data_IF_146062587533
#
_entry.id   IF_146062587533
#
_cell.length_a   1.000
_cell.length_b   1.000
_cell.length_c   1.000
_cell.angle_alpha   90.00
_cell.angle_beta   90.00
_cell.angle_gamma   90.00
#
_symmetry.space_group_name_H-M   'P 1'
#
loop_
_entity.id
_entity.type
_entity.pdbx_description
1 polymer ?
#
# COMPACT_ATOMS: atom_id res chain seq x y z
N UNK A 1 -21.56 8.28 -14.23
CA UNK A 1 -22.17 9.26 -13.84
C UNK A 1 -21.41 10.37 -13.11
N UNK A 2 -20.98 11.53 -14.01
CA UNK A 2 -20.49 13.05 -14.19
C UNK A 2 -21.01 13.66 -12.83
N UNK A 3 -20.26 13.43 -11.37
CA UNK A 3 -20.62 14.40 -10.05
C UNK A 3 -20.29 15.93 -10.78
N UNK A 4 -21.31 17.01 -10.72
CA UNK A 4 -21.62 17.76 -11.33
C UNK A 4 -20.53 18.84 -10.07
N UNK A 5 -19.96 19.64 -10.31
CA UNK A 5 -19.26 20.81 -9.28
C UNK A 5 -20.29 21.36 -8.59
N UNK A 6 -20.00 21.17 -7.28
CA UNK A 6 -21.30 21.89 -6.52
C UNK A 6 -20.04 23.05 -6.49
N UNK A 7 -20.55 24.25 -6.32
CA UNK A 7 -20.25 25.18 -6.42
C UNK A 7 -19.51 25.36 -4.69
N UNK A 8 -18.69 26.48 -4.46
CA UNK A 8 -18.10 26.80 -2.71
C UNK A 8 -19.08 27.84 -2.63
N UNK A 9 -20.32 27.71 -2.35
CA UNK A 9 -20.51 28.79 -1.05
C UNK A 9 -20.42 28.33 0.09
N UNK A 10 -18.85 29.26 0.17
CA UNK A 10 -19.10 29.44 2.05
C UNK A 10 -19.69 30.08 2.76
N UNK A 11 -20.74 29.01 3.14
CA UNK A 11 -21.78 29.19 4.38
C UNK A 11 -20.45 29.47 5.55
N UNK A 12 -20.20 30.73 5.98
CA UNK A 12 -19.84 31.40 6.98
C UNK A 12 -21.02 31.02 8.01
N UNK A 13 -20.95 29.64 8.78
CA UNK A 13 -21.14 29.60 10.00
C UNK A 13 -20.59 29.94 11.15
N UNK A 14 -21.43 31.10 11.83
CA UNK A 14 -20.44 32.09 12.86
C UNK A 14 -20.08 31.48 13.69
N UNK A 15 -20.97 30.17 14.47
CA UNK A 15 -20.81 29.59 15.62
C UNK A 15 -20.38 28.44 15.47
N UNK A 16 -19.51 27.99 14.17
CA UNK A 16 -19.06 26.13 14.00
C UNK A 16 -17.38 26.78 14.46
N UNK A 17 -16.99 25.19 15.02
CA UNK A 17 -15.73 25.62 15.05
C UNK A 17 -14.93 25.44 13.57
N UNK A 18 -13.28 26.42 14.00
CA UNK A 18 -12.72 26.62 12.73
C UNK A 18 -11.90 25.59 12.73
N UNK A 19 -11.76 25.34 11.46
CA UNK A 19 -10.52 24.52 10.95
C UNK A 19 -9.30 25.44 10.43
N UNK A 20 -8.16 24.75 10.76
CA UNK A 20 -7.08 25.94 10.42
C UNK A 20 -6.97 26.11 8.70
N UNK A 21 -6.52 26.74 8.39
CA UNK A 21 -6.53 27.96 7.51
C UNK A 21 -5.90 26.55 6.11
N UNK A 22 -5.20 25.87 6.50
CA UNK A 22 -4.43 24.90 5.59
C UNK A 22 -5.55 23.33 5.74
N UNK A 23 -6.54 22.84 6.86
CA UNK A 23 -6.92 22.01 6.64
C UNK A 23 -8.46 22.44 5.65
N UNK A 24 -8.98 23.80 6.41
CA UNK A 24 -9.73 24.34 5.09
C UNK A 24 -9.40 24.52 4.07
N UNK A 25 -8.28 24.39 3.63
CA UNK A 25 -8.05 24.66 2.05
C UNK A 25 -8.13 22.72 1.13
N UNK A 26 -8.16 21.96 1.56
CA UNK A 26 -8.10 20.81 1.38
C UNK A 26 -9.65 20.20 1.07
N UNK A 27 -9.57 19.45 -0.17
CA UNK A 27 -10.90 18.98 -0.44
C UNK A 27 -10.95 17.79 0.37
N UNK A 28 -12.03 17.82 1.24
CA UNK A 28 -13.03 17.19 1.85
C UNK A 28 -13.69 15.29 1.01
N UNK A 29 -12.57 14.63 0.84
CA UNK A 29 -12.56 13.58 -0.42
C UNK A 29 -12.27 12.61 0.62
N UNK A 30 -13.10 10.94 0.08
CA UNK A 30 -12.63 10.47 0.27
C UNK A 30 -11.98 9.25 -0.75
N UNK A 31 -10.85 9.13 -0.19
CA UNK A 31 -9.79 8.75 -1.48
C UNK A 31 -10.04 7.41 -1.96
N UNK A 32 -10.48 6.39 -1.26
CA UNK A 32 -10.97 4.98 -1.22
C UNK A 32 -12.53 4.43 -1.25
N UNK A 33 -12.93 4.26 -2.10
CA UNK A 33 -14.18 3.47 -1.82
C UNK A 33 -13.91 2.15 -2.10
N UNK A 34 -14.35 1.42 -0.54
CA UNK A 34 -14.02 0.11 -0.59
C UNK A 34 -15.45 -0.50 -1.22
N UNK A 35 -15.32 -1.97 -1.56
CA UNK A 35 -16.45 -2.53 -1.88
C UNK A 35 -17.69 -2.63 -1.43
N UNK A 36 -17.81 -2.57 0.23
CA UNK A 36 -18.55 -2.06 1.27
C UNK A 36 -19.64 -0.97 0.74
N UNK A 37 -19.07 0.11 0.49
CA UNK A 37 -19.62 1.11 0.02
C UNK A 37 -20.49 1.13 -1.27
N UNK A 38 -20.19 -0.12 -2.35
CA UNK A 38 -20.41 -0.15 -3.81
C UNK A 38 -21.72 -0.75 -2.97
N UNK A 39 -21.30 -2.04 -2.69
CA UNK A 39 -22.56 -3.30 -1.98
C UNK A 39 -23.96 -2.37 -1.51
N UNK A 40 -23.49 -1.71 -0.71
CA UNK A 40 -24.49 -0.30 0.28
C UNK A 40 -25.68 0.18 -1.30
N UNK A 41 -24.91 0.70 -2.08
CA UNK A 41 -25.36 1.53 -3.17
C UNK A 41 -26.24 0.54 -4.00
N UNK A 42 -25.47 -0.22 -4.40
CA UNK A 42 -26.19 -1.40 -5.43
C UNK A 42 -27.21 -2.25 -4.73
N UNK A 43 -27.18 -2.71 -3.43
CA UNK A 43 -28.03 -3.53 -3.01
C UNK A 43 -27.86 -5.15 -2.94
N UNK A 44 -26.73 -4.94 -3.71
CA UNK A 44 -26.16 -6.22 -3.98
C UNK A 44 -24.65 -7.00 -3.55
N UNK A 45 -24.26 -7.98 -3.30
CA UNK A 45 -22.93 -8.43 -2.60
C UNK A 45 -21.94 -8.38 -3.74
N UNK A 46 -20.96 -8.27 -4.21
CA UNK A 46 -19.82 -8.85 -4.75
C UNK A 46 -19.95 -10.31 -4.82
N UNK A 47 -19.56 -11.06 -5.61
CA UNK A 47 -19.74 -12.59 -6.26
C UNK A 47 -18.06 -12.68 -6.04
N UNK A 48 -17.10 -11.87 -6.18
CA UNK A 48 -15.42 -12.07 -6.23
C UNK A 48 -15.10 -10.70 -5.72
N UNK A 49 -14.09 -10.40 -4.67
CA UNK A 49 -13.80 -9.38 -4.18
C UNK A 49 -12.11 -9.59 -4.45
N UNK A 50 -11.93 -8.92 -5.69
CA UNK A 50 -10.30 -9.21 -5.87
C UNK A 50 -9.73 -7.56 -6.82
N UNK A 51 -10.37 -6.58 -5.90
CA UNK A 51 -9.87 -5.33 -6.19
C UNK A 51 -9.43 -4.63 -5.05
N UNK A 52 -9.12 -4.50 -4.05
CA UNK A 52 -8.36 -4.14 -2.59
C UNK A 52 -6.94 -4.71 -2.15
N UNK A 53 -6.37 -5.65 -3.15
CA UNK A 53 -4.85 -6.52 -2.62
C UNK A 53 -5.05 -7.04 -0.72
N UNK A 54 -6.03 -7.40 -0.83
CA UNK A 54 -6.67 -8.59 0.52
C UNK A 54 -6.17 -9.87 -0.14
N UNK A 55 -5.77 -10.40 1.08
CA UNK A 55 -5.22 -12.07 0.60
C UNK A 55 -6.26 -13.06 1.17
N UNK A 56 -6.86 -13.49 0.25
CA UNK A 56 -8.46 -14.24 0.25
C UNK A 56 -7.60 -15.98 0.83
N UNK A 57 -6.75 -15.93 0.89
CA UNK A 57 -6.20 -17.27 1.41
C UNK A 57 -6.18 -17.32 2.99
N UNK A 58 -6.10 -16.27 3.47
CA UNK A 58 -6.62 -16.19 4.81
C UNK A 58 -5.27 -16.03 6.09
N UNK A 59 -5.16 -15.62 6.87
CA UNK A 59 -4.03 -15.35 8.08
C UNK A 59 -3.97 -16.84 8.20
N UNK A 60 -2.69 -16.97 9.28
CA UNK A 60 -2.27 -18.64 9.86
C UNK A 60 -3.57 -18.84 10.43
N UNK A 61 -3.94 -20.31 11.11
CA UNK A 61 -4.00 -20.82 11.53
C UNK A 61 -3.63 -20.23 13.44
N UNK A 62 -2.68 -20.31 13.61
CA UNK A 62 -1.95 -19.68 14.00
C UNK A 62 -2.10 -18.47 14.87
N UNK A 63 -1.91 -17.54 14.14
CA UNK A 63 -2.69 -16.21 14.36
C UNK A 63 -4.08 -15.97 14.44
N UNK A 64 -4.89 -16.38 14.18
CA UNK A 64 -6.50 -17.29 14.11
C UNK A 64 -6.14 -17.12 15.75
N UNK A 65 -6.14 -18.64 16.53
CA UNK A 65 -5.84 -18.64 17.48
C UNK A 65 -5.37 -17.72 18.64
N UNK A 66 -4.40 -17.06 18.39
CA UNK A 66 -3.82 -16.04 19.17
C UNK A 66 -4.48 -14.74 19.27
N UNK A 67 -5.31 -14.53 18.47
CA UNK A 67 -6.43 -13.26 17.87
C UNK A 67 -7.58 -14.01 18.79
N UNK A 68 -8.35 -15.14 19.06
CA UNK A 68 -9.22 -15.82 19.85
C UNK A 68 -8.87 -15.66 21.58
N UNK A 69 -7.95 -15.92 21.44
CA UNK A 69 -7.23 -16.05 23.11
C UNK A 69 -6.71 -14.76 23.41
N UNK A 70 -6.53 -13.78 23.17
CA UNK A 70 -6.03 -12.10 22.89
C UNK A 70 -7.37 -11.80 23.52
N UNK A 71 -8.61 -12.50 23.02
CA UNK A 71 -9.88 -11.39 22.87
C UNK A 71 -10.31 -11.22 23.92
N UNK A 72 -10.27 -12.11 24.78
CA UNK A 72 -10.90 -12.45 26.13
C UNK A 72 -10.31 -10.99 27.21
N UNK A 73 -9.20 -10.68 26.81
CA UNK A 73 -8.14 -9.53 27.63
C UNK A 73 -8.23 -8.38 26.75
N UNK A 74 -8.75 -8.09 25.71
CA UNK A 74 -9.48 -6.59 25.22
C UNK A 74 -9.67 -5.61 25.76
N UNK A 75 -10.21 -5.92 27.38
CA UNK A 75 -10.20 -4.82 28.16
C UNK A 75 -9.31 -4.30 29.20
N UNK A 76 -7.84 -4.85 28.31
CA UNK A 76 -5.97 -4.29 28.50
C UNK A 76 -5.74 -3.64 27.71
N UNK A 77 -5.18 -2.40 27.99
CA UNK A 77 -4.14 -1.86 26.74
C UNK A 77 -3.16 -2.84 26.71
N UNK A 78 -2.85 -2.63 25.08
CA UNK A 78 -1.87 -3.36 24.57
C UNK A 78 -0.36 -3.14 25.47
N UNK A 79 0.88 -3.33 25.05
CA UNK A 79 2.03 -3.26 25.76
C UNK A 79 2.49 -2.07 24.20
N UNK A 80 2.82 -0.89 25.56
CA UNK A 80 3.19 0.07 24.17
C UNK A 80 4.34 0.44 23.57
N UNK A 81 5.17 -0.40 23.68
CA UNK A 81 6.63 -1.07 22.72
C UNK A 81 6.29 -1.96 22.11
N UNK A 82 5.02 -2.78 22.15
CA UNK A 82 5.07 -4.33 21.38
C UNK A 82 6.04 -4.85 21.30
N UNK A 83 6.66 -5.02 22.43
CA UNK A 83 8.10 -5.56 22.29
C UNK A 83 8.41 -6.97 22.24
N UNK A 84 7.68 -7.69 22.82
CA UNK A 84 7.62 -9.30 21.87
C UNK A 84 7.91 -9.70 20.16
N UNK A 85 6.84 -8.44 19.47
CA UNK A 85 6.82 -8.34 18.36
C UNK A 85 8.21 -7.66 17.90
N UNK A 86 8.70 -6.65 18.31
CA UNK A 86 9.89 -5.88 17.81
C UNK A 86 11.05 -6.88 18.42
N UNK A 87 10.94 -8.04 19.56
CA UNK A 87 12.25 -8.89 19.38
C UNK A 87 11.95 -10.34 18.45
N UNK A 88 10.86 -10.67 18.22
CA UNK A 88 10.87 -11.75 17.15
C UNK A 88 11.60 -10.90 15.58
N UNK A 89 10.77 -9.60 15.27
CA UNK A 89 11.36 -8.72 14.02
C UNK A 89 12.90 -8.89 13.96
N UNK A 90 13.13 -8.23 15.53
CA UNK A 90 14.53 -8.15 15.34
C UNK A 90 15.31 -8.89 15.28
N UNK A 91 14.96 -10.58 15.83
CA UNK A 91 15.63 -11.59 15.77
C UNK A 91 15.75 -12.09 13.96
N UNK A 92 14.52 -11.60 13.09
CA UNK A 92 14.35 -12.45 11.81
C UNK A 92 15.37 -11.16 11.35
N UNK A 93 16.10 -10.28 11.24
CA UNK A 93 16.56 -9.32 10.73
C UNK A 93 18.11 -9.45 11.02
N UNK A 94 18.17 -9.87 12.00
CA UNK A 94 19.48 -9.72 12.28
C UNK A 94 20.32 -8.21 13.13
N UNK A 95 19.26 -7.70 13.39
CA UNK A 95 19.11 -6.39 14.12
C UNK A 95 18.81 -5.89 15.40
N UNK A 96 18.85 -5.02 16.33
CA UNK A 96 18.29 -4.58 17.28
C UNK A 96 17.20 -4.10 17.69
N UNK A 97 16.12 -4.36 18.38
CA UNK A 97 15.09 -3.89 18.61
C UNK A 97 14.59 -2.05 18.89
N UNK A 98 15.50 -1.56 18.86
CA UNK A 98 15.58 -0.61 18.72
C UNK A 98 15.50 0.65 16.93
N UNK A 99 15.80 -0.39 16.28
CA UNK A 99 15.93 -0.35 14.89
C UNK A 99 14.60 -0.43 14.06
N UNK A 100 13.79 -0.81 15.07
CA UNK A 100 12.21 -0.96 14.97
C UNK A 100 11.30 -0.10 15.37
N UNK A 101 10.08 0.00 14.90
CA UNK A 101 9.30 0.88 15.46
C UNK A 101 7.65 0.25 14.82
N UNK A 102 6.59 -0.64 15.82
CA UNK A 102 5.25 -0.71 15.16
C UNK A 102 4.37 0.05 15.11
N UNK A 103 3.21 0.27 14.20
CA UNK A 103 2.58 1.29 14.10
C UNK A 103 1.21 0.50 13.32
N UNK A 104 0.17 1.73 13.37
CA UNK A 104 -1.33 1.14 12.33
C UNK A 104 -1.21 0.95 11.24
N UNK A 105 -0.36 -0.31 10.41
CA UNK A 105 -0.02 -0.55 9.11
C UNK A 105 0.83 0.57 8.68
N UNK A 106 1.59 0.86 7.46
CA UNK A 106 2.51 1.70 7.05
C UNK A 106 1.92 2.66 6.86
N UNK A 107 0.37 2.92 6.71
CA UNK A 107 -0.34 4.39 6.54
C UNK A 107 -0.29 5.11 7.67
N UNK A 108 0.00 4.24 8.59
CA UNK A 108 -0.10 5.17 10.35
C UNK A 108 1.46 5.47 10.46
N UNK A 109 2.23 4.59 10.00
CA UNK A 109 3.97 5.08 10.04
C UNK A 109 4.16 5.97 9.02
N UNK A 110 3.81 6.23 7.76
CA UNK A 110 3.52 7.83 7.31
C UNK A 110 3.49 8.53 7.92
N UNK A 111 2.21 8.54 8.43
CA UNK A 111 1.37 9.50 8.82
C UNK A 111 2.50 10.15 10.14
N UNK A 112 3.21 9.06 10.80
CA UNK A 112 3.82 9.24 12.07
C UNK A 112 4.97 10.23 11.62
N UNK A 113 5.91 9.98 10.38
CA UNK A 113 7.08 9.75 9.93
C UNK A 113 6.68 11.38 9.13
N UNK A 114 5.73 11.80 8.56
CA UNK A 114 5.47 12.82 8.07
C UNK A 114 5.28 13.88 9.35
N UNK A 115 4.37 13.63 10.23
CA UNK A 115 4.13 14.14 11.21
C UNK A 115 6.08 14.63 12.22
N UNK A 116 6.94 14.03 12.28
CA UNK A 116 8.62 13.93 12.47
C UNK A 116 9.13 14.98 11.70
N UNK A 117 9.19 15.00 10.49
CA UNK A 117 9.74 15.28 9.35
C UNK A 117 9.42 16.66 8.30
N UNK A 118 8.27 16.78 8.48
CA UNK A 118 7.20 17.68 7.17
C UNK A 118 6.38 18.82 7.85
N UNK A 119 6.97 19.69 7.49
CA UNK A 119 6.56 21.47 7.85
C UNK A 119 5.93 22.28 6.93
N UNK A 120 5.56 23.28 7.06
CA UNK A 120 4.91 24.08 5.68
C UNK A 120 6.08 24.28 4.98
N UNK A 121 5.93 23.92 3.67
CA UNK A 121 6.52 24.35 2.82
C UNK A 121 7.71 22.94 2.17
N UNK A 122 7.74 22.53 2.89
CA UNK A 122 8.83 21.12 2.54
C UNK A 122 8.58 20.48 2.15
N UNK A 123 9.06 19.84 1.07
CA UNK A 123 9.55 19.23 -0.72
C UNK A 123 9.66 18.06 -0.18
N UNK A 124 8.28 16.63 -1.09
CA UNK A 124 8.47 15.58 -1.15
C UNK A 124 8.58 15.23 -2.26
N UNK A 125 9.22 14.19 -2.57
CA UNK A 125 9.06 13.62 -4.18
C UNK A 125 8.68 12.17 -3.77
N UNK A 126 7.86 11.92 -4.77
CA UNK A 126 7.09 10.58 -5.38
C UNK A 126 6.84 10.42 -6.61
N UNK A 127 6.17 9.30 -7.24
CA UNK A 127 5.99 8.92 -8.37
C UNK A 127 4.44 9.25 -8.92
N UNK A 128 4.39 9.75 -9.77
CA UNK A 128 3.11 10.14 -10.37
C UNK A 128 2.30 8.47 -10.38
N UNK A 129 0.93 8.55 -9.85
CA UNK A 129 0.89 7.13 -9.57
C UNK A 129 0.68 6.36 -8.63
N UNK A 130 1.96 6.61 -7.93
CA UNK A 130 2.21 5.28 -7.03
C UNK A 130 1.23 5.85 -5.86
N UNK A 131 1.37 4.61 -4.74
CA UNK A 131 -0.12 4.62 -3.64
C UNK A 131 0.35 5.29 -2.82
N UNK A 132 -1.21 6.41 -2.84
CA UNK A 132 -1.26 7.83 -2.60
C UNK A 132 -1.48 8.55 -1.00
N UNK A 133 -1.16 7.23 -0.18
CA UNK A 133 -1.84 7.75 1.62
C UNK A 133 -0.38 8.51 1.92
N UNK A 134 0.64 8.48 1.44
CA UNK A 134 1.99 9.65 2.07
C UNK A 134 1.19 10.75 1.29
N UNK A 135 0.58 11.42 -0.22
CA UNK A 135 0.63 12.20 -0.13
C UNK A 135 -0.61 13.39 0.69
N UNK A 136 -1.83 12.34 1.06
CA UNK A 136 -2.50 13.20 1.92
C UNK A 136 -2.01 13.32 3.45
N UNK A 137 -1.00 12.65 3.93
CA UNK A 137 -0.52 13.10 5.10
C UNK A 137 0.88 14.30 4.82
N UNK A 138 1.37 14.37 3.42
CA UNK A 138 1.68 15.60 3.18
C UNK A 138 0.97 16.81 3.00
N UNK A 139 0.13 16.56 2.60
CA UNK A 139 -0.63 17.50 2.22
C UNK A 139 -1.71 18.03 3.52
N UNK A 140 -1.79 17.64 4.68
CA UNK A 140 -2.10 17.80 5.60
C UNK A 140 -1.42 18.46 6.61
N UNK A 141 -0.08 18.03 6.72
CA UNK A 141 1.41 19.18 7.17
C UNK A 141 1.29 20.15 6.61
N UNK A 142 1.03 20.66 5.73
CA UNK A 142 1.63 21.98 4.42
C UNK A 142 2.45 21.58 3.74
N UNK A 143 3.25 20.46 3.52
CA UNK A 143 4.33 20.11 2.22
C UNK A 143 4.28 20.11 1.19
N UNK A 144 5.03 20.17 0.32
CA UNK A 144 4.38 20.26 -0.91
C UNK A 144 4.93 18.67 -1.50
N UNK A 145 4.08 18.68 -2.30
CA UNK A 145 4.30 16.98 -3.38
C UNK A 145 4.76 17.35 -4.87
N UNK A 146 6.01 17.06 -5.01
CA UNK A 146 6.88 16.87 -6.49
C UNK A 146 6.46 15.47 -6.86
N UNK A 147 5.88 15.41 -8.12
CA UNK A 147 5.71 14.21 -8.94
C UNK A 147 6.89 14.16 -10.04
N UNK A 148 7.17 12.37 -10.31
CA UNK A 148 7.81 12.27 -11.46
C UNK A 148 6.94 10.90 -11.63
N UNK A 149 7.07 10.78 -13.62
CA UNK A 149 6.27 9.80 -13.94
C UNK A 149 7.08 8.59 -13.98
N UNK A 150 6.00 7.63 -13.87
CA UNK A 150 6.56 6.12 -14.38
C UNK A 150 7.58 6.14 -15.63
N UNK A 151 8.37 4.78 -15.45
CA UNK A 151 8.65 5.00 -16.69
C UNK A 151 8.81 3.21 -16.68
N UNK A 152 8.34 2.86 -18.02
CA UNK A 152 8.21 1.69 -18.99
C UNK A 152 7.57 0.66 -17.85
N UNK A 153 6.13 1.28 -17.12
CA UNK A 153 5.46 0.75 -15.83
C UNK A 153 6.48 0.80 -14.67
N UNK A 154 7.33 1.02 -14.38
CA UNK A 154 7.97 0.79 -13.01
C UNK A 154 8.53 2.23 -12.26
N UNK A 155 8.20 2.88 -11.30
CA UNK A 155 8.78 3.97 -10.68
C UNK A 155 10.24 3.98 -11.21
N UNK A 156 10.82 5.48 -11.51
CA UNK A 156 11.72 5.81 -11.77
C UNK A 156 12.65 5.96 -11.26
N UNK A 157 14.13 5.28 -9.95
CA UNK A 157 14.84 5.65 -9.27
C UNK A 157 15.76 6.72 -9.66
N UNK A 158 15.63 7.23 -11.04
CA UNK A 158 16.97 8.46 -11.79
C UNK A 158 15.97 9.47 -11.34
N UNK A 159 15.02 9.26 -12.05
CA UNK A 159 13.90 10.85 -12.03
C UNK A 159 13.27 11.06 -10.95
N UNK A 160 13.36 10.48 -10.02
CA UNK A 160 13.21 10.46 -8.34
C UNK A 160 14.40 11.07 -7.55
N UNK A 161 15.22 10.75 -7.91
CA UNK A 161 16.76 11.35 -7.27
C UNK A 161 17.08 12.34 -7.64
N UNK A 162 16.85 12.66 -9.32
CA UNK A 162 17.38 13.78 -9.87
C UNK A 162 15.91 15.03 -9.34
N UNK A 163 15.08 15.04 -9.10
CA UNK A 163 13.81 15.83 -8.55
C UNK A 163 14.03 15.95 -7.50
N UNK A 164 14.59 15.00 -6.50
CA UNK A 164 14.88 15.33 -5.00
C UNK A 164 15.93 16.74 -5.55
N UNK A 165 16.52 16.46 -5.69
CA UNK A 165 18.11 17.27 -5.33
C UNK A 165 17.63 18.48 -6.04
N UNK A 166 16.81 19.21 -7.50
CA UNK A 166 16.25 19.62 -7.74
C UNK A 166 15.73 20.48 -6.68
N UNK A 167 14.50 20.27 -6.09
CA UNK A 167 13.52 20.80 -5.05
C UNK A 167 14.53 21.03 -3.24
N UNK A 168 15.43 20.17 -3.81
CA UNK A 168 15.99 19.98 -1.77
C UNK A 168 14.67 19.07 -0.85
N UNK A 169 14.77 18.34 -1.78
CA UNK A 169 13.79 17.20 -0.86
C UNK A 169 14.00 16.95 0.47
N UNK A 170 12.96 17.16 1.27
CA UNK A 170 13.45 16.43 3.03
C UNK A 170 12.86 14.62 2.60
N UNK A 171 11.93 14.50 1.78
CA UNK A 171 11.47 12.99 1.91
C UNK A 171 11.58 12.34 0.70
N UNK A 172 12.02 11.24 0.01
CA UNK A 172 11.91 10.43 -1.02
C UNK A 172 10.94 9.04 -0.91
N UNK A 173 10.46 8.98 -1.54
CA UNK A 173 9.43 8.20 -1.34
C UNK A 173 8.95 7.11 -3.03
N UNK A 174 9.45 5.09 -2.48
CA UNK A 174 9.62 4.64 -3.45
C UNK A 174 8.64 3.41 -2.63
N UNK A 175 7.75 2.83 -3.82
CA UNK A 175 7.49 1.16 -3.19
C UNK A 175 8.06 -0.22 -4.04
N UNK A 176 8.24 -0.42 -3.31
CA UNK A 176 9.47 -1.58 -3.75
C UNK A 176 9.29 -3.21 -3.01
N UNK A 177 8.09 -3.93 -3.94
CA UNK A 177 7.43 -3.60 -5.27
C UNK A 177 6.52 -3.02 -5.13
N UNK A 178 6.14 -2.31 -6.70
CA UNK A 178 4.96 -0.91 -6.82
C UNK A 178 3.93 -1.38 -6.52
N UNK A 179 3.06 -0.69 -5.99
CA UNK A 179 1.62 -0.15 -6.18
C UNK A 179 1.07 1.06 -7.08
N UNK A 180 0.55 1.20 -8.31
CA UNK A 180 -0.52 0.10 -8.77
C UNK A 180 0.50 -1.08 -9.62
N UNK A 181 1.33 -1.32 -10.16
CA UNK A 181 1.47 -2.16 -11.05
C UNK A 181 1.93 -3.01 -11.06
N UNK A 182 2.92 -3.34 -9.78
CA UNK A 182 3.51 -4.53 -9.46
C UNK A 182 4.80 -5.06 -9.36
N UNK A 183 5.63 -3.94 -10.29
CA UNK A 183 6.41 -3.96 -10.96
C UNK A 183 7.55 -3.76 -9.60
N UNK A 184 8.79 -4.21 -9.37
CA UNK A 184 9.66 -4.20 -8.84
C UNK A 184 11.31 -3.85 -9.38
N UNK A 185 12.12 -3.36 -8.76
CA UNK A 185 13.56 -3.16 -9.00
C UNK A 185 14.45 -4.31 -8.26
N UNK A 186 15.26 -4.32 -8.51
CA UNK A 186 16.51 -5.53 -7.71
C UNK A 186 16.84 -4.57 -6.75
N UNK A 187 17.52 -4.90 -5.39
CA UNK A 187 17.63 -3.95 -4.36
C UNK A 187 18.98 -3.53 -4.32
N UNK A 188 19.94 -3.77 -5.28
CA UNK A 188 21.43 -2.53 -5.60
C UNK A 188 20.53 -1.68 -6.40
N UNK A 189 19.20 -1.37 -7.03
CA UNK A 189 18.62 -0.37 -7.75
C UNK A 189 18.52 0.55 -6.69
N UNK A 190 17.86 -0.17 -5.70
CA UNK A 190 17.53 0.87 -4.39
C UNK A 190 18.97 1.26 -3.40
N UNK A 191 20.18 0.38 -3.63
CA UNK A 191 21.30 0.91 -2.51
C UNK A 191 22.28 1.75 -3.57
N UNK A 192 21.42 1.86 -4.65
CA UNK A 192 22.30 2.83 -5.47
C UNK A 192 21.69 4.24 -5.44
N UNK A 193 20.44 4.33 -5.16
CA UNK A 193 19.51 5.91 -4.98
C UNK A 193 19.87 6.30 -3.08
N UNK A 194 20.17 4.99 -2.65
CA UNK A 194 20.64 5.89 -1.23
C UNK A 194 22.32 6.00 -1.58
N UNK A 195 23.44 5.80 -2.50
CA UNK A 195 24.01 6.74 -2.47
C UNK A 195 24.43 8.13 -3.20
N UNK A 196 22.79 8.19 -3.94
CA UNK A 196 22.84 9.75 -4.08
C UNK A 196 22.06 10.43 -4.05
N UNK A 197 21.64 10.26 -2.62
CA UNK A 197 20.32 10.60 -2.08
C UNK A 197 20.82 12.36 -1.57
N UNK A 198 20.16 13.54 -2.06
CA UNK A 198 20.49 14.66 -1.28
C UNK A 198 21.03 14.78 -0.08
N UNK A 199 21.77 15.77 0.29
CA UNK A 199 22.36 16.13 1.77
C UNK A 199 21.05 16.34 2.74
N UNK A 200 20.84 15.38 3.61
CA UNK A 200 19.52 15.65 4.32
C UNK A 200 18.21 15.07 3.86
N UNK A 201 18.01 14.25 3.12
CA UNK A 201 17.41 13.48 2.78
C UNK A 201 16.85 12.35 3.27
N UNK A 202 15.69 12.06 3.33
CA UNK A 202 15.78 10.64 3.72
C UNK A 202 14.25 9.61 2.37
N UNK A 203 15.12 8.61 2.55
CA UNK A 203 14.58 7.58 1.58
C UNK A 203 13.72 6.92 2.35
N UNK A 204 12.44 6.68 1.52
CA UNK A 204 11.04 5.84 2.17
C UNK A 204 11.54 4.98 1.26
N UNK A 205 11.75 3.32 1.79
CA UNK A 205 11.31 2.52 0.57
C UNK A 205 10.09 1.49 1.64
N UNK A 206 8.64 1.84 0.73
CA UNK A 206 7.78 0.91 0.80
C UNK A 206 7.34 -0.50 0.26
N UNK A 207 7.92 -1.56 1.05
CA UNK A 207 8.40 -3.01 1.09
C UNK A 207 6.84 -3.91 1.56
N UNK A 208 5.29 -3.29 1.31
CA UNK A 208 4.24 -3.78 1.74
C UNK A 208 4.04 -5.34 0.72
N UNK A 209 4.74 -5.33 0.04
CA UNK A 209 4.80 -6.96 -1.11
C UNK A 209 5.96 -7.37 -0.93
N UNK A 210 6.95 -7.21 -0.06
CA UNK A 210 7.90 -7.81 -0.36
C UNK A 210 8.49 -9.22 -0.02
N UNK A 211 7.62 -9.93 1.08
CA UNK A 211 7.03 -10.67 0.47
C UNK A 211 6.39 -12.07 -0.16
N UNK A 212 6.54 -11.34 -1.05
CA UNK A 212 5.76 -11.67 -2.40
C UNK A 212 6.60 -11.92 -3.71
N UNK A 213 7.61 -10.87 -3.38
CA UNK A 213 8.63 -10.39 -4.38
C UNK A 213 9.92 -11.88 -4.13
N UNK A 214 10.53 -11.31 -5.98
CA UNK A 214 12.01 -12.63 -6.16
C UNK A 214 12.87 -12.19 -5.17
N UNK A 215 13.78 -13.02 -4.98
CA UNK A 215 15.15 -12.68 -4.03
C UNK A 215 15.69 -11.81 -4.60
N UNK A 216 16.77 -11.06 -3.81
CA UNK A 216 17.15 -9.84 -4.31
C UNK A 216 16.82 -9.00 -4.38
N UNK A 217 15.41 -8.36 -4.48
CA UNK A 217 14.39 -7.29 -4.46
C UNK A 217 14.42 -6.56 -3.70
N UNK A 218 14.80 -6.98 -1.86
CA UNK A 218 14.74 -6.68 -0.80
C UNK A 218 16.06 -5.46 -0.95
N UNK A 219 15.98 -4.35 -0.03
CA UNK A 219 17.26 -3.46 -0.50
C UNK A 219 18.08 -4.22 1.13
N UNK A 220 19.21 -4.35 0.58
CA UNK A 220 20.81 -5.28 1.84
C UNK A 220 21.56 -3.79 1.80
N UNK A 221 21.00 -3.43 2.94
CA UNK A 221 21.49 -2.17 4.05
C UNK A 221 21.64 -1.97 5.35
N UNK A 222 22.83 -1.64 5.69
CA UNK A 222 22.58 -1.67 7.45
C UNK A 222 21.41 -0.75 7.38
N UNK A 223 20.69 -1.10 8.70
CA UNK A 223 19.66 -1.05 9.66
C UNK A 223 19.92 0.61 10.12
N UNK A 224 21.84 0.67 10.53
CA UNK A 224 22.27 1.53 11.40
C UNK A 224 22.19 2.91 9.81
N UNK A 225 22.14 2.92 8.58
CA UNK A 225 22.16 3.77 8.03
C UNK A 225 20.77 5.09 7.89
N UNK A 226 21.42 6.02 8.54
CA UNK A 226 20.47 6.67 8.91
C UNK A 226 19.49 7.85 7.73
N UNK A 227 20.25 7.27 6.77
CA UNK A 227 19.32 8.12 4.86
C UNK A 227 18.18 7.12 4.48
N UNK A 228 17.54 5.74 5.36
CA UNK A 228 16.90 5.29 4.94
C UNK A 228 16.25 4.51 5.71
N UNK A 229 14.82 4.71 6.06
CA UNK A 229 13.54 3.86 6.37
C UNK A 229 12.82 3.05 5.55
N UNK A 230 12.56 1.72 6.18
CA UNK A 230 11.91 0.34 5.35
C UNK A 230 10.86 0.40 5.99
N UNK A 231 9.54 0.17 5.34
CA UNK A 231 8.38 0.19 6.07
C UNK A 231 7.25 -1.20 5.34
N UNK A 232 7.34 -2.59 6.36
CA UNK A 232 6.45 -3.59 6.12
C UNK A 232 5.37 -3.55 6.64
N UNK A 233 4.55 -4.33 6.67
CA UNK A 233 2.78 -4.60 6.80
C UNK A 233 2.47 -6.10 7.24
N UNK A 234 1.96 -6.25 7.78
CA UNK A 234 0.80 -7.52 7.66
C UNK A 234 -0.13 -7.86 7.43
N UNK A 235 -0.61 -6.38 6.80
CA UNK A 235 -1.68 -6.36 5.63
C UNK A 235 -1.84 -6.98 4.16
N UNK A 236 -0.51 -7.89 3.73
CA UNK A 236 -0.29 -8.61 2.60
C UNK A 236 -0.33 -9.61 2.79
N UNK A 237 1.06 -10.14 2.76
CA UNK A 237 1.33 -11.80 2.78
C UNK A 237 0.92 -12.50 3.82
N UNK A 238 0.63 -11.83 5.02
CA UNK A 238 0.22 -12.31 6.48
C UNK A 238 -1.35 -12.47 6.74
N UNK A 239 -1.99 -11.54 5.84
CA UNK A 239 -3.64 -12.08 5.61
C UNK A 239 -4.24 -10.81 7.26
N UNK A 240 -3.58 -10.28 7.60
CA UNK A 240 -4.07 -9.55 8.59
C UNK A 240 -4.52 -7.88 8.55
N UNK A 241 -4.77 -7.84 7.32
CA UNK A 241 -5.36 -6.19 6.72
C UNK A 241 -6.08 -5.44 7.65
N UNK A 242 -7.11 -6.50 8.38
CA UNK A 242 -8.11 -5.86 9.28
C UNK A 242 -7.49 -5.53 10.79
N UNK A 243 -6.15 -6.10 11.40
CA UNK A 243 -5.46 -5.63 12.33
C UNK A 243 -4.70 -4.15 12.18
N UNK A 244 -4.62 -3.78 10.96
CA UNK A 244 -3.49 -2.89 10.96
C UNK A 244 -2.37 -2.76 11.95
N UNK A 245 -1.75 -3.80 11.39
CA UNK A 245 -0.30 -4.00 11.49
C UNK A 245 1.03 -3.40 10.59
N UNK A 246 1.67 -2.79 11.28
CA UNK A 246 2.94 -2.53 10.39
C UNK A 246 4.33 -2.46 11.20
N UNK A 247 5.30 -2.10 10.60
CA UNK A 247 6.63 -2.18 11.25
C UNK A 247 7.61 -1.30 10.13
N UNK A 248 8.37 -0.45 10.98
CA UNK A 248 9.40 0.06 9.96
C UNK A 248 11.07 -0.33 10.48
N UNK A 249 11.88 -0.38 9.88
CA UNK A 249 12.88 -0.51 10.17
C UNK A 249 13.80 0.54 9.41
N UNK A 250 14.81 1.05 10.59
CA UNK A 250 15.49 2.57 10.15
C UNK A 250 16.63 2.72 11.43
N UNK A 251 17.36 3.57 11.20
CA UNK A 251 18.55 4.51 12.28
C UNK A 251 18.24 4.84 13.74
N UNK A 252 18.65 4.16 14.96
CA UNK A 252 17.73 4.34 16.07
C UNK A 252 17.17 5.61 16.11
N UNK A 253 18.49 6.56 16.12
CA UNK A 253 17.81 8.05 16.01
C UNK A 253 16.40 8.09 15.56
N UNK A 254 16.00 7.91 14.31
CA UNK A 254 15.25 8.06 13.80
C UNK A 254 13.78 7.73 13.89
N UNK A 255 13.97 5.91 14.62
CA UNK A 255 12.92 5.30 15.51
C UNK A 255 12.76 5.87 16.84
N UNK A 256 13.92 6.42 17.67
CA UNK A 256 13.69 6.84 18.42
C UNK A 256 12.51 7.98 18.69
N UNK A 257 12.79 8.71 17.66
CA UNK A 257 12.17 9.89 17.30
C UNK A 257 10.20 9.69 17.01
N UNK A 258 9.91 8.82 16.55
CA UNK A 258 8.59 8.08 16.39
C UNK A 258 7.94 8.57 17.90
N UNK A 259 8.57 8.42 18.93
CA UNK A 259 8.21 8.28 20.22
C UNK A 259 7.66 9.53 20.80
N UNK A 260 8.27 10.86 20.02
CA UNK A 260 7.75 11.88 20.37
C UNK A 260 6.60 12.52 19.70
N UNK A 261 5.61 11.50 18.61
CA UNK A 261 4.50 11.59 18.01
C UNK A 261 3.46 10.67 17.93
N UNK A 262 3.93 9.53 18.42
CA UNK A 262 3.07 8.05 18.37
C UNK A 262 1.85 8.01 19.00
N UNK A 263 1.00 7.61 18.67
CA UNK A 263 -0.25 7.30 20.12
C UNK A 263 0.06 5.98 20.65
N UNK A 264 0.55 5.89 21.92
CA UNK A 264 1.33 5.07 22.54
C UNK A 264 0.61 4.21 22.77
N UNK A 265 -0.89 3.80 22.90
CA UNK A 265 -1.27 3.09 22.92
C UNK A 265 -2.28 2.47 21.66
N UNK A 266 -1.97 3.36 20.59
CA UNK A 266 -2.46 2.62 19.10
C UNK A 266 -2.83 1.05 19.05
N UNK A 267 -1.57 0.41 19.41
CA UNK A 267 -1.69 -0.91 18.79
C UNK A 267 -2.61 -1.57 19.92
N UNK A 268 -3.51 -2.52 19.83
CA UNK A 268 -4.31 -3.38 20.79
C UNK A 268 -3.77 -4.94 21.03
N UNK A 269 -3.71 -4.67 21.69
CA UNK A 269 -3.31 -6.69 22.56
C UNK A 269 -3.89 -7.46 21.41
N UNK A 270 -4.35 -7.58 20.76
CA UNK A 270 -5.32 -8.73 20.02
C UNK A 270 -4.55 -8.26 18.74
N UNK A 271 -4.53 -7.45 18.15
CA UNK A 271 -3.36 -7.03 17.26
C UNK A 271 -1.77 -7.29 17.45
N UNK A 272 -1.56 -7.19 17.88
CA UNK A 272 -0.08 -7.75 18.59
C UNK A 272 0.00 -8.93 18.78
N UNK A 273 -0.78 -9.67 19.24
CA UNK A 273 -0.82 -11.30 20.18
C UNK A 273 -0.91 -12.00 17.83
N UNK A 274 -2.10 -11.27 16.84
CA UNK A 274 -2.01 -11.87 16.07
C UNK A 274 -0.91 -12.00 15.19
N UNK A 275 -0.62 -10.51 15.26
CA UNK A 275 0.86 -10.22 14.21
C UNK A 275 2.32 -10.80 14.82
N UNK A 276 2.26 -11.28 16.01
CA UNK A 276 3.50 -12.43 16.67
C UNK A 276 3.59 -13.18 15.88
N UNK A 277 2.14 -13.92 16.73
CA UNK A 277 1.86 -15.70 16.03
C UNK A 277 1.58 -15.28 14.36
N UNK A 278 1.21 -14.81 13.69
CA UNK A 278 1.88 -14.88 12.11
C UNK A 278 2.84 -14.99 11.62
N UNK A 279 4.15 -14.23 11.85
CA UNK A 279 5.14 -13.44 11.66
C UNK A 279 6.63 -14.51 12.18
N UNK A 280 5.76 -15.68 12.96
CA UNK A 280 6.62 -16.91 13.47
C UNK A 280 6.12 -17.55 12.84
N UNK A 281 4.70 -18.02 12.12
CA UNK A 281 4.53 -19.05 11.11
C UNK A 281 4.94 -18.82 9.71
N UNK A 282 5.96 -19.19 9.76
CA UNK A 282 7.09 -19.69 8.30
C UNK A 282 6.72 -20.12 7.48
N UNK A 283 6.54 -21.57 7.92
CA UNK A 283 5.69 -22.51 7.03
C UNK A 283 4.10 -21.63 6.35
N UNK A 284 3.26 -21.34 6.97
CA UNK A 284 1.98 -20.88 6.55
C UNK A 284 1.91 -19.66 5.69
N UNK A 285 3.08 -18.72 5.97
CA UNK A 285 3.74 -17.68 5.27
C UNK A 285 4.26 -18.36 3.71
N UNK A 286 5.22 -19.01 3.69
CA UNK A 286 5.70 -20.04 2.50
C UNK A 286 4.02 -20.75 1.67
N UNK A 287 3.48 -21.46 2.40
CA UNK A 287 2.63 -21.48 1.66
C UNK A 287 1.61 -20.73 0.81
N UNK A 288 1.10 -19.69 1.89
CA UNK A 288 0.42 -18.07 1.23
C UNK A 288 1.24 -17.55 -0.29
N UNK A 289 2.46 -17.38 -0.15
CA UNK A 289 3.21 -16.90 -1.22
C UNK A 289 3.26 -17.84 -2.28
N UNK A 290 3.61 -19.26 -1.81
CA UNK A 290 3.06 -20.39 -3.03
C UNK A 290 1.79 -20.38 -3.54
N UNK A 291 0.28 -20.17 -3.14
CA UNK A 291 -0.90 -19.36 -3.44
C UNK A 291 -0.70 -18.28 -4.68
N UNK A 292 -0.18 -17.29 -3.67
CA UNK A 292 -0.14 -15.92 -4.60
C UNK A 292 0.54 -16.28 -5.71
N UNK A 293 1.62 -16.80 -6.25
CA UNK A 293 2.73 -17.55 -7.27
C UNK A 293 1.50 -17.92 -7.75
N UNK A 294 0.90 -18.98 -7.48
CA UNK A 294 -0.25 -19.74 -8.70
C UNK A 294 -1.31 -18.84 -9.33
N UNK A 295 -1.90 -18.05 -8.11
CA UNK A 295 -3.22 -16.90 -9.17
C UNK A 295 -2.41 -15.91 -9.95
N UNK A 296 -1.56 -14.98 -9.38
CA UNK A 296 -0.26 -14.54 -10.77
C UNK A 296 -0.63 -15.02 -12.02
N UNK A 297 0.17 -16.54 -11.89
CA UNK A 297 0.18 -17.24 -12.94
C UNK A 297 -1.24 -17.30 -14.05
N UNK A 298 -2.58 -17.67 -13.32
CA UNK A 298 -3.34 -17.62 -13.60
C UNK A 298 -4.37 -16.73 -14.15
N UNK A 299 -3.76 -15.72 -13.76
CA UNK A 299 -4.42 -14.36 -13.77
C UNK A 299 -3.87 -14.00 -15.07
N UNK A 300 -2.21 -14.25 -15.47
CA UNK A 300 -1.76 -13.91 -16.46
C UNK A 300 -2.15 -14.46 -17.85
N UNK A 301 -2.47 -15.99 -17.39
CA UNK A 301 -3.44 -17.16 -18.37
C UNK A 301 -4.64 -16.57 -18.99
N UNK A 302 -5.58 -16.22 -17.78
CA UNK A 302 -6.77 -15.24 -18.31
C UNK A 302 -6.55 -13.92 -19.15
N UNK A 303 -5.53 -12.81 -18.82
CA UNK A 303 -5.30 -12.30 -19.64
C UNK A 303 -5.23 -12.45 -20.64
N UNK A 304 -3.85 -13.23 -21.17
CA UNK A 304 -3.68 -14.26 -22.41
C UNK A 304 -4.65 -14.33 -23.45
N UNK A 305 -5.72 -15.44 -22.74
CA UNK A 305 -6.89 -16.32 -23.36
C UNK A 305 -7.91 -15.26 -23.91
N UNK A 306 -7.81 -13.98 -23.32
CA UNK A 306 -8.56 -12.48 -24.18
C UNK A 306 -8.04 -11.54 -25.38
N UNK A 307 -6.61 -12.08 -25.16
CA UNK A 307 -5.90 -11.48 -25.98
C UNK A 307 -5.20 -10.27 -25.35
N UNK A 308 -4.90 -9.95 -24.30
CA UNK A 308 -4.60 -8.51 -23.30
C UNK A 308 -3.11 -9.44 -22.80
N UNK A 309 -2.66 -8.50 -21.84
CA UNK A 309 -1.39 -8.61 -21.81
C UNK A 309 -1.13 -8.01 -20.17
N UNK A 310 -0.82 -9.15 -19.54
CA UNK A 310 -0.30 -8.84 -17.97
C UNK A 310 0.97 -8.48 -17.80
N UNK A 311 1.06 -7.44 -17.19
CA UNK A 311 1.78 -6.67 -16.11
C UNK A 311 2.75 -7.87 -15.77
N UNK A 312 4.32 -8.19 -15.79
CA UNK A 312 4.51 -8.53 -14.54
C UNK A 312 4.72 -8.35 -13.21
N UNK A 313 4.22 -9.31 -12.57
CA UNK A 313 4.00 -8.77 -11.07
C UNK A 313 4.97 -9.57 -10.22
N UNK A 314 5.75 -8.57 -8.99
CA UNK A 314 6.18 -9.16 -7.39
C UNK A 314 5.15 -8.89 -6.19
N UNK A 315 3.52 -8.82 -6.80
CA UNK A 315 2.66 -8.42 -5.51
C UNK A 315 2.27 -9.46 -5.30
N UNK A 316 0.46 -9.35 -4.81
CA UNK A 316 -0.25 -10.01 -4.64
C UNK A 316 -1.43 -9.32 -5.84
N UNK A 317 -1.22 -8.77 -6.77
CA UNK A 317 -2.00 -8.85 -7.58
C UNK A 317 -1.32 -8.36 -8.98
N UNK A 318 -2.11 -8.42 -10.36
CA UNK A 318 -1.65 -8.15 -11.54
C UNK A 318 -2.49 -7.18 -12.39
N UNK A 319 -1.65 -6.51 -12.67
CA UNK A 319 -2.14 -5.56 -13.74
C UNK A 319 -2.57 -5.97 -15.27
N UNK A 320 -3.21 -5.88 -15.56
CA UNK A 320 -3.78 -6.29 -17.30
C UNK A 320 -3.99 -4.83 -17.86
N UNK A 321 -2.94 -4.84 -19.21
CA UNK A 321 -2.91 -3.72 -20.09
C UNK A 321 -3.91 -4.71 -21.18
N UNK A 322 -5.30 -3.52 -21.16
CA UNK A 322 -6.33 -3.46 -21.94
C UNK A 322 -6.32 -3.23 -23.42
N UNK A 323 -4.80 -2.88 -23.67
CA UNK A 323 -4.70 -2.96 -24.96
C UNK A 323 -5.35 -1.76 -25.41
N UNK A 324 -5.54 -0.63 -24.96
CA UNK A 324 -6.12 0.66 -25.63
C UNK A 324 -6.01 1.54 -24.90
N UNK A 325 -6.80 3.11 -24.31
CA UNK A 325 -6.54 4.15 -23.27
C UNK A 325 -7.06 3.94 -22.26
N UNK A 326 -7.08 4.49 -20.93
CA UNK A 326 -7.45 4.46 -20.02
C UNK A 326 -8.90 4.74 -19.84
N UNK A 327 -9.88 5.34 -20.86
CA UNK A 327 -11.04 5.19 -20.82
C UNK A 327 -12.10 3.78 -21.49
N UNK A 328 -11.06 3.49 -22.53
CA UNK A 328 -11.81 1.81 -22.36
C UNK A 328 -11.13 0.86 -21.35
N UNK A 329 -10.07 0.74 -20.68
CA UNK A 329 -9.88 -0.07 -19.65
C UNK A 329 -11.15 -0.02 -18.51
N UNK A 330 -11.78 1.87 -18.09
CA UNK A 330 -12.52 2.16 -17.42
C UNK A 330 -13.69 1.62 -17.82
N UNK A 331 -14.42 1.46 -19.24
CA UNK A 331 -15.40 1.07 -20.12
C UNK A 331 -15.18 -0.91 -19.46
N UNK A 332 -14.18 -1.65 -19.49
CA UNK A 332 -13.83 -3.17 -18.67
C UNK A 332 -14.17 -3.16 -17.24
N UNK A 333 -13.68 -2.36 -16.83
CA UNK A 333 -13.66 -2.07 -15.06
C UNK A 333 -14.93 -2.23 -14.84
N UNK A 334 -15.71 -0.85 -15.37
CA UNK A 334 -16.89 -1.39 -15.31
C UNK A 334 -17.99 -2.18 -15.39
N UNK A 335 -17.54 -3.15 -16.65
CA UNK A 335 -18.16 -4.21 -17.09
C UNK A 335 -18.21 -5.40 -16.05
N UNK A 336 -16.83 -5.32 -15.73
CA UNK A 336 -16.70 -6.55 -14.75
C UNK A 336 -17.62 -6.09 -12.78
N UNK A 337 -17.56 -5.05 -13.04
CA UNK A 337 -18.15 -4.77 -11.89
C UNK A 337 -20.03 -4.50 -11.80
N UNK A 338 -20.79 -4.84 -12.73
CA UNK A 338 -21.76 -4.64 -13.35
C UNK A 338 -22.46 -6.55 -13.18
N UNK A 339 -20.56 -7.40 -13.70
CA UNK A 339 -21.22 -8.16 -13.12
C UNK A 339 -20.47 -9.08 -12.05
N UNK A 340 -20.41 -8.55 -11.17
CA UNK A 340 -20.23 -8.59 -9.59
C UNK A 340 -18.94 -8.66 -8.96
N UNK A 341 -18.05 -8.57 -10.03
CA UNK A 341 -16.63 -8.26 -9.93
C UNK A 341 -16.28 -7.76 -9.16
N UNK A 342 -15.57 -7.20 -8.09
CA UNK A 342 -14.93 -5.64 -7.50
C UNK A 342 -13.10 -5.79 -7.81
N UNK A 343 -13.24 -5.15 -8.88
CA UNK A 343 -12.05 -5.04 -9.25
C UNK A 343 -11.32 -3.35 -9.04
N UNK A 344 -9.93 -2.94 -9.39
CA UNK A 344 -9.75 -1.96 -9.53
C UNK A 344 -8.97 -1.39 -10.85
N UNK A 345 -8.30 -0.30 -11.19
CA UNK A 345 -7.52 0.18 -11.97
C UNK A 345 -6.26 1.71 -11.41
N UNK A 346 -5.19 1.57 -11.87
CA UNK A 346 -4.23 3.08 -11.73
C UNK A 346 -4.79 3.93 -12.82
N UNK A 347 -4.69 5.09 -11.67
CA UNK A 347 -5.29 6.40 -12.12
C UNK A 347 -5.02 7.10 -13.05
N UNK A 348 -3.53 7.61 -13.04
CA UNK A 348 -2.59 8.24 -13.91
C UNK A 348 -2.36 7.71 -15.29
N UNK A 349 -2.37 8.05 -16.24
CA UNK A 349 -1.66 7.94 -17.41
C UNK A 349 -0.21 7.91 -17.56
N UNK A 350 0.18 6.75 -18.08
CA UNK A 350 -0.33 6.19 -19.39
C UNK A 350 -0.56 4.38 -18.68
N UNK A 351 -0.52 4.60 -17.26
CA UNK A 351 -0.86 3.69 -16.30
C UNK A 351 -2.29 3.29 -16.31
N UNK A 352 -2.88 3.85 -16.72
CA UNK A 352 -4.70 3.67 -16.32
C UNK A 352 -5.15 2.85 -17.63
N UNK A 353 -4.52 2.54 -18.82
CA UNK A 353 -4.65 1.52 -19.72
C UNK A 353 -4.98 0.14 -19.03
N UNK A 354 -4.11 0.01 -17.56
CA UNK A 354 -4.69 -1.28 -17.24
C UNK A 354 -5.85 -1.49 -16.20
N UNK A 355 -6.34 -2.48 -16.21
CA UNK A 355 -6.63 -3.26 -14.77
C UNK A 355 -6.27 -3.59 -13.62
N UNK A 356 -6.51 -3.42 -12.70
CA UNK A 356 -5.51 -4.06 -11.73
C UNK A 356 -6.55 -5.28 -10.74
N UNK A 357 -5.84 -6.18 -10.96
CA UNK A 357 -6.87 -7.80 -10.11
C UNK A 357 -6.26 -8.45 -9.60
N UNK A 358 -6.41 -8.71 -7.84
CA UNK A 358 -5.69 -9.00 -6.99
C UNK A 358 -6.19 -10.57 -6.63
N UNK A 359 -4.99 -11.10 -6.27
CA UNK A 359 -4.84 -12.83 -6.33
C UNK A 359 -6.13 -13.06 -5.98
N UNK A 360 -7.03 -14.14 -6.62
CA UNK A 360 -7.89 -14.38 -5.51
C UNK A 360 -7.97 -16.01 -5.41
N UNK A 361 -8.77 -16.65 -5.21
CA UNK A 361 -9.22 -18.31 -4.66
C UNK A 361 -9.09 -18.78 -6.61
N UNK A 362 -9.39 -19.86 -6.93
CA UNK A 362 -9.60 -20.66 -7.97
C UNK A 362 -11.10 -20.43 -8.23
N UNK A 363 -12.24 -20.08 -7.88
CA UNK A 363 -13.27 -19.58 -7.77
C UNK A 363 -13.52 -18.20 -8.21
N UNK A 364 -12.88 -17.25 -7.54
CA UNK A 364 -12.68 -15.87 -7.58
C UNK A 364 -12.50 -15.63 -9.29
N UNK A 365 -11.27 -16.49 -9.66
CA UNK A 365 -10.59 -16.54 -11.05
C UNK A 365 -11.35 -17.48 -11.94
N UNK A 366 -12.57 -17.76 -11.54
CA UNK A 366 -12.84 -18.63 -12.44
C UNK A 366 -13.77 -17.88 -12.91
N UNK A 367 -15.00 -16.96 -12.05
CA UNK A 367 -15.63 -15.66 -12.21
C UNK A 367 -14.82 -14.70 -13.12
N UNK A 368 -13.84 -14.66 -12.88
CA UNK A 368 -13.26 -13.73 -13.81
C UNK A 368 -13.18 -13.72 -15.01
N UNK A 369 -12.14 -15.32 -15.44
CA UNK A 369 -12.17 -15.74 -16.65
C UNK A 369 -13.90 -15.83 -17.58
N UNK A 370 -14.92 -16.19 -16.50
CA UNK A 370 -16.00 -16.11 -17.37
C UNK A 370 -16.71 -14.50 -17.44
N UNK A 371 -16.21 -14.02 -16.86
CA UNK A 371 -17.09 -12.46 -16.70
C UNK A 371 -16.55 -11.59 -18.22
N UNK A 372 -14.45 -11.20 -18.26
CA UNK A 372 -13.78 -10.78 -18.82
C UNK A 372 -13.60 -10.47 -20.21
N UNK A 373 -14.75 -11.78 -20.83
CA UNK A 373 -14.64 -11.47 -22.57
C UNK A 373 -15.84 -10.61 -22.70
N UNK A 374 -17.26 -10.91 -22.03
CA UNK A 374 -18.01 -10.20 -22.08
C UNK A 374 -17.98 -8.34 -21.91
N UNK A 375 -17.21 -8.34 -20.52
CA UNK A 375 -17.02 -7.03 -20.27
C UNK A 375 -15.79 -6.17 -21.48
N UNK A 376 -15.11 -6.80 -22.21
CA UNK A 376 -14.55 -6.69 -22.79
C UNK A 376 -15.10 -6.23 -24.30
N UNK A 377 -16.06 -7.29 -24.66
CA UNK A 377 -17.16 -7.04 -26.13
C UNK A 377 -18.22 -5.68 -25.92
N UNK A 378 -18.53 -5.95 -24.68
CA UNK A 378 -19.52 -4.38 -24.20
C UNK A 378 -18.19 -3.18 -24.30
N UNK A 379 -17.06 -3.16 -23.82
CA UNK A 379 -16.24 -2.16 -24.12
C UNK A 379 -16.35 -1.45 -25.10
N UNK A 380 -15.89 -2.61 -26.42
CA UNK A 380 -15.75 -2.28 -27.51
C UNK A 380 -17.16 -1.56 -28.70
N UNK A 381 -18.06 -2.45 -27.92
CA UNK A 381 -19.48 -1.41 -28.91
C UNK A 381 -20.39 -2.17 -29.38
#
# INVERSE_FOLDING_TARGET
MVWGRAGNDVVTMTNAPRFTPLIASLPATVPFVGAEVMERASGRPFAARIGANENVFGPSPKAIAAVQAAASEAWKYGDSASYDLRVAIAAHHGITVDHIVIGEGIDGLLGMLVRLMIGQGDAVVTSDGAYPTLNYHVAGFGGVIHKVPFKDDHEDPDALIAKAAEVGAKLIYIANPDNPMGTHHRGEVIARMVDRLPEGALLIVDEAYIDFAPEGTALDLSADDPRVIRMRTFSKAYALAGLRVGYAVGGKELIAGFDRVRNHFGMGNVAQAGALAAFQDREWLGHVVGQVAAARDRIAAIAADNGLTAVPSATNFVCIDCGQDGAFARAVLNGLLRRGLFVRMPFVAPQDRCIRISCGTEQDLDLLAAALPDALAEARG
#
